data_IF_789146019998
#
_entry.id   IF_789146019998
#
_cell.length_a   1.000
_cell.length_b   1.000
_cell.length_c   1.000
_cell.angle_alpha   90.00
_cell.angle_beta   90.00
_cell.angle_gamma   90.00
#
_symmetry.space_group_name_H-M   'P 1'
#
loop_
_entity.id
_entity.type
_entity.pdbx_description
1 polymer ?
#
# COMPACT_ATOMS: atom_id res chain seq x y z
N UNK A 1 10.67 9.27 21.84
CA UNK A 1 10.57 8.04 22.29
C UNK A 1 11.59 7.18 21.50
N UNK A 2 12.59 6.35 22.14
CA UNK A 2 13.37 5.43 21.08
C UNK A 2 12.58 4.01 21.24
N UNK A 3 11.78 3.44 20.41
CA UNK A 3 11.06 2.65 19.86
C UNK A 3 9.72 1.89 20.20
N UNK A 4 8.88 3.22 19.64
CA UNK A 4 8.12 3.17 19.06
C UNK A 4 8.16 2.70 17.31
N UNK A 5 7.26 1.84 16.90
CA UNK A 5 7.14 1.34 15.41
C UNK A 5 6.35 2.93 14.86
N UNK A 6 7.04 3.06 13.89
CA UNK A 6 6.76 4.13 13.07
C UNK A 6 4.77 3.67 12.24
N UNK A 7 4.06 4.57 12.76
CA UNK A 7 3.46 4.92 12.36
C UNK A 7 2.31 5.44 11.92
N UNK A 8 1.12 5.51 10.84
CA UNK A 8 0.61 6.80 10.60
C UNK A 8 0.37 7.78 11.35
N UNK A 9 0.25 7.28 12.57
CA UNK A 9 -0.59 8.01 13.60
C UNK A 9 0.60 9.48 13.88
N UNK A 10 1.72 8.86 14.32
CA UNK A 10 3.04 9.71 14.69
C UNK A 10 3.64 10.70 13.46
N UNK A 11 3.29 10.00 12.07
CA UNK A 11 3.46 10.52 11.42
C UNK A 11 3.04 11.89 10.89
N UNK A 12 1.63 11.73 11.47
CA UNK A 12 -0.04 12.52 10.80
C UNK A 12 0.40 14.05 12.14
N UNK A 13 0.51 13.52 13.80
CA UNK A 13 1.49 14.62 14.28
C UNK A 13 2.40 15.43 14.19
N UNK A 14 3.36 15.04 13.31
CA UNK A 14 4.33 15.86 12.49
C UNK A 14 4.37 16.63 11.60
N UNK A 15 3.18 16.60 10.88
CA UNK A 15 2.55 17.51 10.06
C UNK A 15 1.15 17.84 10.00
N UNK A 16 0.66 17.91 11.44
CA UNK A 16 -0.73 18.75 11.71
C UNK A 16 -1.44 18.41 11.34
N UNK A 17 -2.15 16.91 10.60
CA UNK A 17 -2.53 15.88 10.43
C UNK A 17 -3.48 15.47 11.10
N UNK A 18 -4.62 14.84 11.14
CA UNK A 18 -5.31 13.96 12.00
C UNK A 18 -4.53 12.48 12.82
N UNK A 19 -4.25 12.47 13.66
CA UNK A 19 -3.30 11.53 13.91
C UNK A 19 -4.33 10.03 14.71
N UNK A 20 -5.79 10.42 15.11
CA UNK A 20 -6.55 9.85 15.54
C UNK A 20 -7.58 8.75 13.93
N UNK A 21 -7.26 9.37 12.90
CA UNK A 21 -7.85 9.42 12.01
C UNK A 21 -6.92 8.72 11.14
N UNK A 22 -5.72 8.76 11.24
CA UNK A 22 -4.66 8.02 10.14
C UNK A 22 -4.44 6.49 10.91
N UNK A 23 -4.32 6.31 12.09
CA UNK A 23 -4.35 5.53 13.27
C UNK A 23 -6.00 4.54 12.63
N UNK A 24 -6.96 5.26 13.52
CA UNK A 24 -8.18 4.76 12.31
C UNK A 24 -8.25 3.97 11.42
N UNK A 25 -8.08 4.65 10.28
CA UNK A 25 -7.77 4.02 8.87
C UNK A 25 -6.46 3.11 8.50
N UNK A 26 -5.44 2.86 9.31
CA UNK A 26 -3.83 1.97 9.51
C UNK A 26 -4.89 0.56 9.94
N UNK A 27 -6.17 0.83 10.61
CA UNK A 27 -6.66 -0.67 11.02
C UNK A 27 -7.44 -1.30 10.44
N UNK A 28 -8.32 -0.11 9.25
CA UNK A 28 -9.56 -0.69 8.51
C UNK A 28 -8.82 -0.91 6.97
N UNK A 29 -8.20 -0.30 6.52
CA UNK A 29 -7.24 -0.24 5.14
C UNK A 29 -7.54 -1.67 4.25
N UNK A 30 -7.47 -2.62 4.99
CA UNK A 30 -6.78 -3.70 4.43
C UNK A 30 -8.19 -4.72 4.93
N UNK A 31 -9.38 -4.54 5.55
CA UNK A 31 -10.30 -5.68 5.93
C UNK A 31 -10.74 -6.29 4.81
N UNK A 32 -10.58 -6.26 3.57
CA UNK A 32 -11.00 -7.08 2.72
C UNK A 32 -10.39 -7.93 2.29
N UNK A 33 -8.96 -8.28 2.78
CA UNK A 33 -8.31 -9.06 2.71
C UNK A 33 -9.18 -10.47 3.44
N UNK A 34 -10.06 -10.16 4.10
CA UNK A 34 -10.32 -11.46 4.46
C UNK A 34 -11.28 -12.15 3.82
N UNK A 35 -11.89 -11.85 2.97
CA UNK A 35 -12.60 -12.86 1.90
C UNK A 35 -11.31 -13.64 1.09
N UNK A 36 -10.43 -13.15 0.91
CA UNK A 36 -9.92 -14.17 -0.04
C UNK A 36 -7.78 -14.44 1.03
N UNK A 37 -7.81 -14.45 2.31
CA UNK A 37 -6.31 -14.40 3.13
C UNK A 37 -5.78 -15.04 2.81
N UNK A 38 -5.81 -15.83 2.11
CA UNK A 38 -4.37 -17.33 1.66
C UNK A 38 -3.80 -16.71 0.67
N UNK A 39 -3.81 -15.48 -0.45
CA UNK A 39 -3.26 -14.98 -1.06
C UNK A 39 -2.90 -14.04 -0.60
N UNK A 40 -2.57 -13.31 0.61
CA UNK A 40 -2.05 -12.17 1.72
C UNK A 40 -0.94 -12.93 2.15
N UNK A 41 0.50 -12.60 1.88
CA UNK A 41 1.43 -13.07 2.47
C UNK A 41 1.40 -13.13 3.68
N UNK A 42 0.79 -12.20 4.79
CA UNK A 42 0.95 -12.53 5.98
C UNK A 42 0.10 -13.83 6.44
N UNK A 43 -0.75 -14.08 5.89
CA UNK A 43 -1.68 -15.49 6.25
C UNK A 43 -1.21 -16.59 5.21
N UNK A 44 -0.06 -16.52 4.88
CA UNK A 44 0.69 -17.53 4.22
C UNK A 44 1.46 -18.47 5.12
N UNK A 45 1.82 -19.64 5.03
CA UNK A 45 3.34 -20.77 5.60
C UNK A 45 4.42 -19.97 4.84
N UNK A 46 5.49 -20.28 5.41
CA UNK A 46 6.80 -19.76 5.05
C UNK A 46 7.54 -21.05 3.85
N UNK A 47 7.13 -20.79 2.73
CA UNK A 47 7.80 -21.15 1.37
C UNK A 47 6.67 -21.76 0.80
N UNK A 48 5.56 -21.40 0.99
CA UNK A 48 4.33 -21.72 0.21
C UNK A 48 3.38 -20.23 -0.20
N UNK A 49 3.54 -20.24 -1.15
CA UNK A 49 2.94 -19.04 -2.23
C UNK A 49 1.45 -19.33 -2.90
N UNK A 50 0.73 -19.21 -2.47
CA UNK A 50 -0.79 -19.76 -3.23
C UNK A 50 -0.77 -18.94 -4.71
N UNK A 51 0.48 -17.66 -5.09
CA UNK A 51 -0.29 -16.71 -6.24
C UNK A 51 0.88 -17.67 -7.64
N UNK A 52 1.38 -18.86 -6.84
CA UNK A 52 2.73 -19.62 -7.95
C UNK A 52 1.81 -20.57 -8.60
N UNK A 53 0.41 -20.92 -8.19
CA UNK A 53 -0.27 -21.66 -9.39
C UNK A 53 -0.97 -21.15 -10.07
N UNK A 54 -1.53 -19.56 -10.05
CA UNK A 54 -2.13 -18.79 -11.18
C UNK A 54 -1.33 -17.95 -11.98
N UNK A 55 -1.77 -17.34 -13.07
CA UNK A 55 -1.56 -16.23 -13.62
C UNK A 55 -1.02 -15.16 -13.17
N UNK A 56 0.18 -13.91 -13.07
CA UNK A 56 -0.11 -13.09 -12.82
C UNK A 56 -1.31 -11.94 -12.88
N UNK A 57 -1.73 -11.87 -13.85
CA UNK A 57 -3.15 -11.94 -14.08
C UNK A 57 -4.11 -11.84 -13.21
N UNK A 58 -4.11 -13.11 -12.95
CA UNK A 58 -5.29 -13.68 -11.73
C UNK A 58 -4.63 -13.30 -10.84
N UNK A 59 -3.40 -13.59 -10.44
CA UNK A 59 -2.62 -12.59 -9.12
C UNK A 59 -3.31 -11.55 -8.60
N UNK A 60 -2.91 -10.22 -9.71
CA UNK A 60 -3.63 -9.12 -9.99
C UNK A 60 -4.74 -8.72 -9.29
N UNK A 61 -5.88 -9.45 -10.19
CA UNK A 61 -7.43 -9.63 -9.88
C UNK A 61 -7.34 -9.92 -8.55
N UNK A 62 -6.96 -10.65 -7.55
CA UNK A 62 -7.00 -11.11 -6.48
C UNK A 62 -6.56 -10.37 -5.57
N UNK A 63 -5.55 -9.31 -5.80
CA UNK A 63 -4.73 -8.61 -4.75
C UNK A 63 -5.93 -7.17 -5.33
N UNK A 64 -6.68 -6.64 -6.51
CA UNK A 64 -6.94 -5.35 -6.66
C UNK A 64 -8.50 -5.66 -5.53
N UNK A 65 -8.97 -7.12 -5.60
CA UNK A 65 -10.45 -7.24 -5.44
C UNK A 65 -10.44 -7.13 -3.72
N UNK A 66 -9.41 -7.24 -2.99
CA UNK A 66 -9.83 -6.70 -0.98
C UNK A 66 -10.19 -5.09 -1.26
N UNK A 67 -9.72 -4.24 -2.03
CA UNK A 67 -10.22 -2.92 -1.82
C UNK A 67 -11.96 -2.68 -1.75
N UNK A 68 -12.13 -3.38 -3.00
CA UNK A 68 -13.30 -3.33 -3.01
C UNK A 68 -14.16 -4.49 -2.08
N UNK A 69 -13.82 -5.44 -1.98
CA UNK A 69 -14.53 -6.20 -0.26
C UNK A 69 -14.23 -5.85 0.40
N UNK A 70 -13.14 -4.69 0.73
CA UNK A 70 -12.99 -4.00 1.92
C UNK A 70 -14.03 -2.75 2.18
N UNK A 71 -14.65 -2.09 1.18
CA UNK A 71 -15.85 -0.84 1.12
C UNK A 71 -16.83 -1.66 1.43
N UNK A 72 -16.98 -2.94 0.44
CA UNK A 72 -18.39 -3.62 0.89
C UNK A 72 -18.17 -4.22 2.13
N UNK A 73 -17.19 -4.56 2.97
CA UNK A 73 -17.10 -4.48 4.84
C UNK A 73 -17.63 -3.46 5.06
N UNK A 74 -16.91 -2.28 5.15
CA UNK A 74 -16.89 -0.76 5.88
C UNK A 74 -18.17 -0.73 5.64
N UNK A 75 -18.97 -0.55 4.63
CA UNK A 75 -20.13 -0.06 4.21
C UNK A 75 -21.85 -1.13 5.20
N UNK A 76 -21.14 -2.46 5.11
CA UNK A 76 -21.59 -3.71 6.02
C UNK A 76 -22.30 -3.24 7.50
N UNK A 77 -21.02 -2.84 7.77
CA UNK A 77 -20.41 -2.75 9.38
C UNK A 77 -20.47 -0.85 9.50
N UNK A 78 -21.27 -0.34 8.69
CA UNK A 78 -21.37 1.49 9.06
C UNK A 78 -20.43 2.03 9.31
N UNK A 79 -18.87 2.18 9.07
CA UNK A 79 -18.45 2.90 9.03
C UNK A 79 -18.35 3.88 8.47
N UNK A 80 -17.58 4.91 9.20
CA UNK A 80 -18.10 6.17 8.37
C UNK A 80 -17.00 6.66 7.04
N UNK A 81 -17.40 7.56 6.27
CA UNK A 81 -16.95 7.61 5.05
C UNK A 81 -15.39 7.90 5.07
N UNK A 82 -14.75 8.57 6.05
CA UNK A 82 -13.41 8.71 5.45
C UNK A 82 -12.63 7.75 6.34
N UNK A 83 -12.85 6.54 6.71
CA UNK A 83 -12.45 5.21 7.00
C UNK A 83 -12.54 4.66 5.59
N UNK A 84 -13.87 4.75 4.77
CA UNK A 84 -14.00 4.02 3.86
C UNK A 84 -12.97 4.74 2.67
N UNK A 85 -12.74 6.01 2.75
CA UNK A 85 -12.55 6.63 2.03
C UNK A 85 -10.59 6.02 1.66
N UNK A 86 -10.30 6.03 3.29
CA UNK A 86 -8.90 5.17 3.48
C UNK A 86 -8.16 4.28 2.66
N UNK A 87 -9.66 3.10 2.95
CA UNK A 87 -9.79 1.67 2.20
C UNK A 87 -9.86 2.25 0.62
N UNK A 88 -10.41 2.69 0.18
CA UNK A 88 -10.05 2.99 -1.57
C UNK A 88 -8.82 3.87 -1.52
N UNK A 89 -8.20 4.50 -0.83
CA UNK A 89 -7.27 5.24 -1.35
C UNK A 89 -6.13 5.06 -1.16
N UNK A 90 -5.74 4.03 -0.17
CA UNK A 90 -4.55 3.41 0.65
C UNK A 90 -3.48 2.92 -0.72
N UNK A 91 -4.04 1.91 -1.90
CA UNK A 91 -3.48 2.03 -3.06
C UNK A 91 -3.09 2.88 -4.11
N UNK A 92 -4.19 3.58 -4.21
CA UNK A 92 -3.79 4.65 -5.20
C UNK A 92 -3.92 4.09 -6.76
N UNK A 93 -3.48 4.54 -7.76
CA UNK A 93 -2.88 3.95 -8.51
C UNK A 93 -1.65 3.55 -8.90
N UNK A 94 -1.11 2.82 -8.06
CA UNK A 94 0.35 1.95 -7.69
C UNK A 94 0.38 0.75 -8.86
N UNK A 95 1.51 0.91 -9.24
CA UNK A 95 2.05 -0.34 -9.98
C UNK A 95 1.82 -1.89 -9.61
N UNK A 96 1.49 -3.08 -9.51
CA UNK A 96 1.43 -4.15 -8.91
C UNK A 96 2.92 -4.63 -9.11
N UNK A 97 3.93 -3.79 -9.12
CA UNK A 97 5.39 -4.17 -10.15
C UNK A 97 5.98 -5.82 -10.28
N UNK A 98 5.28 -6.37 -8.99
CA UNK A 98 5.92 -7.99 -8.68
C UNK A 98 5.35 -8.73 -9.49
N UNK A 99 4.18 -8.52 -10.04
CA UNK A 99 2.92 -9.23 -10.76
C UNK A 99 3.36 -8.90 -12.51
N UNK A 100 3.88 -7.51 -12.41
CA UNK A 100 3.98 -6.88 -13.92
C UNK A 100 4.96 -7.53 -14.07
N UNK A 101 6.27 -7.80 -13.38
CA UNK A 101 7.06 -8.05 -14.37
C UNK A 101 7.66 -9.64 -14.48
N UNK A 102 7.17 -10.20 -13.76
CA UNK A 102 6.49 -11.71 -13.90
C UNK A 102 5.78 -11.76 -15.20
N UNK A 103 4.74 -11.09 -15.44
CA UNK A 103 4.02 -11.28 -16.26
C UNK A 103 4.78 -10.91 -17.70
N UNK A 104 5.46 -10.03 -17.74
CA UNK A 104 6.96 -9.44 -18.89
C UNK A 104 7.61 -11.00 -19.15
N UNK A 105 8.41 -11.55 -18.01
CA UNK A 105 8.98 -12.65 -17.78
C UNK A 105 8.60 -13.92 -18.04
N UNK A 106 7.73 -13.64 -18.65
CA UNK A 106 6.23 -15.41 -18.74
C UNK A 106 6.26 -14.95 -20.77
N UNK A 107 6.18 -14.15 -20.60
CA UNK A 107 5.57 -13.52 -22.28
C UNK A 107 6.58 -13.96 -23.34
N UNK A 108 6.16 -14.70 -24.48
CA UNK A 108 6.89 -15.45 -25.29
C UNK A 108 7.19 -14.05 -26.90
N UNK A 109 7.84 -14.83 -27.63
CA UNK A 109 7.37 -14.00 -29.10
C UNK A 109 6.33 -14.34 -29.61
N UNK A 110 5.90 -13.18 -30.13
CA UNK A 110 4.24 -12.97 -30.42
C UNK A 110 3.05 -12.84 -29.97
N UNK A 111 2.79 -12.88 -28.69
CA UNK A 111 2.29 -12.57 -27.15
C UNK A 111 2.13 -10.81 -27.54
N UNK A 112 0.84 -10.83 -27.26
CA UNK A 112 0.62 -9.61 -27.20
C UNK A 112 1.18 -8.95 -26.21
N UNK A 113 1.38 -7.61 -26.14
CA UNK A 113 2.15 -6.21 -25.56
C UNK A 113 1.21 -6.44 -24.22
N UNK A 114 2.03 -6.10 -23.18
CA UNK A 114 1.46 -6.10 -21.78
C UNK A 114 1.69 -4.79 -21.10
N UNK A 115 0.76 -3.75 -20.81
CA UNK A 115 0.57 -2.55 -20.70
C UNK A 115 0.30 -2.73 -18.95
N UNK A 116 1.38 -1.70 -18.69
CA UNK A 116 1.42 -0.80 -17.13
C UNK A 116 0.02 -1.26 -16.96
N UNK A 117 -0.72 -0.20 -17.22
CA UNK A 117 -1.95 0.08 -16.88
C UNK A 117 -3.21 -1.08 -16.58
N UNK A 118 -2.73 -2.28 -17.19
CA UNK A 118 -3.26 -3.47 -16.52
C UNK A 118 -2.89 -4.01 -15.33
N UNK A 119 -1.67 -3.76 -14.68
CA UNK A 119 -1.25 -3.93 -13.48
C UNK A 119 -1.67 -3.00 -11.98
N UNK A 120 -2.04 -1.64 -12.88
CA UNK A 120 -2.09 -0.49 -11.97
C UNK A 120 -3.31 -1.24 -10.86
N UNK A 121 -3.59 -0.36 -9.81
CA UNK A 121 -4.90 -0.42 -9.23
C UNK A 121 -5.70 0.55 -9.36
N UNK A 122 -6.82 0.65 -9.90
CA UNK A 122 -8.19 1.59 -10.23
C UNK A 122 -8.32 2.94 -9.45
N UNK A 123 -7.39 3.19 -8.34
CA UNK A 123 -7.63 4.48 -7.93
C UNK A 123 -8.72 4.46 -6.61
N UNK A 124 -8.89 5.86 -6.63
CA UNK A 124 -8.31 7.15 -6.79
C UNK A 124 -7.32 6.87 -5.84
N UNK A 125 -6.63 8.25 -6.19
CA UNK A 125 -5.03 8.12 -5.68
C UNK A 125 -5.64 9.09 -4.43
N UNK A 126 -4.67 9.12 -2.98
CA UNK A 126 -4.71 9.94 -1.89
C UNK A 126 -5.42 11.82 -2.21
N UNK A 127 -6.56 11.64 -1.40
CA UNK A 127 -7.28 13.07 -1.63
C UNK A 127 -7.00 13.78 -0.14
N UNK A 128 -6.41 13.52 0.59
CA UNK A 128 -6.20 14.01 1.65
C UNK A 128 -4.88 13.39 2.74
N UNK A 129 -4.25 13.97 3.42
CA UNK A 129 -3.14 13.61 4.19
C UNK A 129 -2.76 12.47 5.19
N UNK A 130 -3.87 12.24 5.82
CA UNK A 130 -4.22 11.01 6.49
C UNK A 130 -3.78 9.37 5.60
N UNK A 131 -4.99 9.37 4.50
CA UNK A 131 -4.75 8.42 3.41
C UNK A 131 -3.79 8.37 2.63
N UNK A 132 -2.70 9.72 2.64
CA UNK A 132 -1.67 9.55 1.50
C UNK A 132 -0.75 9.01 3.51
N UNK A 133 -0.54 9.24 4.12
CA UNK A 133 -0.21 8.30 5.15
C UNK A 133 -0.19 7.20 5.68
N UNK A 134 -1.23 6.77 5.48
CA UNK A 134 -1.95 4.86 5.48
C UNK A 134 -0.87 4.09 3.92
N UNK A 135 -1.16 5.23 2.50
CA UNK A 135 -0.33 4.26 1.65
C UNK A 135 1.22 4.40 1.78
N UNK A 136 1.99 5.30 2.62
CA UNK A 136 3.06 5.56 2.74
C UNK A 136 3.73 4.40 4.08
N UNK A 137 2.86 4.17 4.78
CA UNK A 137 3.00 3.20 5.77
C UNK A 137 2.90 1.77 5.40
N UNK A 138 1.72 1.48 4.64
CA UNK A 138 1.93 0.49 4.13
C UNK A 138 2.51 -0.28 3.13
N UNK A 139 2.99 0.47 2.19
CA UNK A 139 4.55 0.34 1.24
C UNK A 139 5.45 -0.17 2.03
N UNK A 140 5.83 0.87 2.98
CA UNK A 140 7.18 1.05 3.98
C UNK A 140 7.00 -0.25 4.47
N UNK A 141 5.87 -1.18 5.51
CA UNK A 141 5.97 -1.98 6.08
C UNK A 141 5.83 -3.29 5.12
N UNK A 142 5.54 -3.50 4.10
CA UNK A 142 5.59 -4.38 2.91
C UNK A 142 6.88 -4.59 2.87
N UNK A 143 7.65 -3.44 2.46
CA UNK A 143 8.72 -3.41 1.97
C UNK A 143 10.22 -4.14 2.88
N UNK A 144 9.90 -3.58 4.61
CA UNK A 144 10.14 -4.03 5.32
C UNK A 144 10.67 -5.65 5.57
N UNK A 145 9.05 -6.07 5.58
CA UNK A 145 8.69 -7.80 6.16
C UNK A 145 9.93 -8.30 5.24
N UNK A 146 10.44 -7.90 3.63
CA UNK A 146 10.74 -8.74 3.14
C UNK A 146 12.29 -8.57 2.95
N UNK A 147 12.84 -7.73 3.84
CA UNK A 147 14.64 -7.46 4.36
C UNK A 147 14.79 -8.80 5.22
N UNK A 148 15.67 -9.66 4.34
CA UNK A 148 16.10 -10.52 5.75
C UNK A 148 16.97 -10.74 6.94
N UNK A 149 17.61 -9.16 7.01
CA UNK A 149 18.32 -8.56 8.27
C UNK A 149 17.86 -7.38 8.34
N UNK A 150 16.61 -6.46 9.15
CA UNK A 150 16.15 -4.96 9.13
C UNK A 150 17.19 -4.67 9.70
N UNK A 151 18.16 -3.76 9.71
CA UNK A 151 19.02 -3.13 9.96
C UNK A 151 18.48 -1.53 10.20
N UNK A 152 18.49 -0.69 10.89
CA UNK A 152 18.15 0.91 10.71
C UNK A 152 18.64 1.28 9.79
N UNK A 153 19.58 1.25 9.35
CA UNK A 153 20.23 2.45 7.68
C UNK A 153 19.45 1.70 6.53
N UNK A 154 19.30 0.00 6.84
CA UNK A 154 18.37 -0.33 5.58
C UNK A 154 16.86 -0.09 5.42
N UNK A 155 15.99 0.50 6.80
CA UNK A 155 14.87 0.37 6.91
C UNK A 155 14.64 2.57 6.78
N UNK A 156 15.84 2.94 7.10
CA UNK A 156 15.80 4.49 6.65
C UNK A 156 15.98 4.27 4.70
N UNK A 157 16.28 3.91 4.44
CA UNK A 157 17.16 3.99 3.09
C UNK A 157 15.12 2.98 2.25
N UNK A 158 14.99 2.06 2.93
CA UNK A 158 13.23 1.31 2.74
C UNK A 158 12.61 2.76 2.51
N UNK A 159 12.59 3.73 3.86
CA UNK A 159 11.43 4.72 3.87
C UNK A 159 11.27 5.88 2.79
N UNK A 160 13.02 6.05 2.65
CA UNK A 160 13.27 7.33 1.95
C UNK A 160 12.98 6.73 0.66
N UNK A 161 13.54 5.84 0.19
CA UNK A 161 12.84 5.23 -1.53
C UNK A 161 11.39 4.77 -2.06
N UNK A 162 10.78 4.67 -0.64
CA UNK A 162 9.33 4.73 -0.75
C UNK A 162 8.29 6.27 -0.99
N UNK A 163 8.58 6.66 -0.22
CA UNK A 163 8.19 8.18 -0.10
C UNK A 163 8.82 8.74 -1.54
N UNK A 164 10.01 8.72 -2.02
CA UNK A 164 10.48 9.15 -3.53
C UNK A 164 9.60 8.35 -4.83
N UNK A 165 9.51 7.01 -4.31
CA UNK A 165 8.80 6.37 -5.73
C UNK A 165 7.47 6.67 -6.10
N UNK A 166 7.10 6.82 -4.18
CA UNK A 166 5.74 7.27 -4.74
C UNK A 166 5.30 8.93 -5.01
N UNK A 167 6.27 9.47 -4.75
CA UNK A 167 6.12 10.85 -5.50
C UNK A 167 6.17 10.97 -6.97
N UNK A 168 7.67 10.31 -7.66
CA UNK A 168 7.57 9.99 -8.77
C UNK A 168 6.57 9.36 -9.68
N UNK A 169 6.12 8.58 -8.78
CA UNK A 169 5.12 7.99 -9.39
C UNK A 169 3.22 8.93 -9.37
N UNK A 170 3.98 9.92 -9.37
CA UNK A 170 2.49 11.18 -8.72
C UNK A 170 1.30 10.37 -8.04
N UNK A 171 1.80 9.53 -7.34
CA UNK A 171 0.45 9.10 -6.43
C UNK A 171 0.03 10.03 -5.08
N UNK A 172 0.70 11.22 -4.98
CA UNK A 172 0.91 12.19 -4.17
C UNK A 172 0.15 13.50 -4.19
N UNK A 173 -0.35 13.31 -5.60
CA UNK A 173 -0.31 14.74 -6.47
C UNK A 173 -1.64 15.36 -6.16
N UNK A 174 -2.75 14.86 -5.63
CA UNK A 174 -3.77 14.84 -4.96
C UNK A 174 -4.22 15.26 -3.64
N UNK A 175 -3.38 14.61 -2.89
CA UNK A 175 -3.49 15.37 -1.27
C UNK A 175 -2.42 15.78 -1.42
N UNK A 176 -2.86 17.11 0.23
CA UNK A 176 -2.51 18.82 0.38
C UNK A 176 -0.96 17.94 1.07
N UNK A 177 0.02 17.54 0.33
CA UNK A 177 1.58 16.96 1.34
C UNK A 177 2.42 18.15 0.48
N UNK A 178 3.39 19.05 1.13
CA UNK A 178 4.19 19.63 0.88
C UNK A 178 5.50 19.00 0.97
N UNK A 179 6.55 19.29 0.36
CA UNK A 179 7.89 18.68 0.19
C UNK A 179 8.13 18.53 2.13
N UNK A 180 8.16 19.34 2.40
CA UNK A 180 8.38 19.83 3.92
C UNK A 180 7.62 18.69 4.68
N UNK A 181 6.32 18.54 4.20
CA UNK A 181 5.84 17.18 5.29
C UNK A 181 6.26 16.09 4.50
N UNK A 182 6.77 16.05 3.62
CA UNK A 182 7.33 14.35 3.25
C UNK A 182 8.54 13.73 3.87
N UNK A 183 9.82 15.41 4.24
CA UNK A 183 10.52 15.23 5.09
C UNK A 183 10.40 14.81 6.73
N UNK A 184 9.52 15.49 7.09
CA UNK A 184 8.78 15.39 8.30
C UNK A 184 8.50 13.92 8.37
N UNK A 185 8.13 13.47 7.29
CA UNK A 185 7.33 11.81 7.52
C UNK A 185 7.96 10.70 6.93
N UNK A 186 9.41 10.85 6.60
CA UNK A 186 10.55 10.32 6.15
C UNK A 186 11.31 10.00 7.80
N UNK A 187 11.29 10.96 8.47
CA UNK A 187 11.83 11.19 10.22
C UNK A 187 10.72 10.31 11.25
N UNK A 188 9.71 10.57 10.65
CA UNK A 188 8.68 9.94 11.53
C UNK A 188 8.63 8.47 11.29
N UNK A 189 8.74 7.94 10.40
CA UNK A 189 8.83 6.43 9.73
C UNK A 189 10.69 5.84 10.26
#
# INVERSE_FOLDING_TARGET
>A
RPGSRPTPGAAAEEIGANPLLAKVMSYYHDIGKMEHARYFIENQKPGQNAHDSISPFMSKTLLVAHVKDGVELGMKYKLGKPIIDGIVQHHGTTLISYFYNKALDLRQDGDAEISEEEFRYPGPKPQFRESALVMLADSIEAAARSLDEPTPTRLQNIVRNIIQRKFTDAQLDECNLTLKDLSKVEQAF
#
